data_IF_558935869635
#
_entry.id   IF_558935869635
#
_cell.length_a   1.000
_cell.length_b   1.000
_cell.length_c   1.000
_cell.angle_alpha   90.00
_cell.angle_beta   90.00
_cell.angle_gamma   90.00
#
_symmetry.space_group_name_H-M   'P 1'
#
loop_
_entity.id
_entity.type
_entity.pdbx_description
1 polymer ?
#
# COMPACT_ATOMS: atom_id res chain seq x y z
N UNK A 1 -10.77 7.12 -39.13
CA UNK A 1 -9.88 8.48 -38.82
C UNK A 1 -10.61 10.05 -38.38
N UNK A 2 -10.56 10.74 -37.80
CA UNK A 2 -11.11 12.28 -37.65
C UNK A 2 -11.81 12.91 -38.92
N UNK A 3 -10.71 12.63 -40.15
CA UNK A 3 -11.54 13.34 -41.26
C UNK A 3 -12.71 12.03 -42.10
N UNK A 4 -13.08 11.06 -41.27
CA UNK A 4 -13.92 10.56 -42.23
C UNK A 4 -15.69 11.29 -41.73
N UNK A 5 -16.53 11.11 -42.97
CA UNK A 5 -17.89 11.57 -42.25
C UNK A 5 -18.57 10.92 -40.82
N UNK A 6 -18.95 11.52 -40.04
CA UNK A 6 -19.77 11.24 -39.08
C UNK A 6 -20.53 9.83 -39.02
N UNK A 7 -21.39 9.76 -39.98
CA UNK A 7 -22.34 8.35 -40.49
C UNK A 7 -21.42 7.59 -40.97
N UNK A 8 -21.07 7.53 -41.61
CA UNK A 8 -19.42 6.70 -41.94
C UNK A 8 -18.72 5.77 -40.88
N UNK A 9 -18.33 6.54 -39.97
CA UNK A 9 -17.17 6.11 -39.05
C UNK A 9 -18.65 5.52 -37.93
N UNK A 10 -19.45 6.03 -37.61
CA UNK A 10 -20.64 5.71 -36.74
C UNK A 10 -20.95 4.18 -37.14
N UNK A 11 -20.88 3.77 -38.73
CA UNK A 11 -21.54 2.53 -39.29
C UNK A 11 -20.41 1.92 -39.46
N UNK A 12 -18.93 1.85 -39.33
CA UNK A 12 -17.86 1.42 -38.82
C UNK A 12 -17.66 0.55 -37.60
N UNK A 13 -18.12 1.67 -36.41
CA UNK A 13 -18.08 1.29 -34.80
C UNK A 13 -19.51 0.56 -34.70
N UNK A 14 -20.58 0.85 -35.20
CA UNK A 14 -21.41 -0.34 -35.06
C UNK A 14 -21.69 -1.73 -35.63
N UNK A 15 -20.68 -2.24 -37.06
CA UNK A 15 -20.55 -2.77 -37.25
C UNK A 15 -19.54 -3.84 -36.07
N UNK A 16 -18.04 -2.95 -35.78
CA UNK A 16 -17.48 -3.41 -35.02
C UNK A 16 -17.72 -3.91 -33.59
N UNK A 17 -18.40 -3.06 -33.50
CA UNK A 17 -19.50 -3.68 -31.65
C UNK A 17 -20.28 -4.94 -31.84
N UNK A 18 -21.24 -5.10 -33.21
CA UNK A 18 -21.59 -5.69 -33.29
C UNK A 18 -20.83 -7.69 -33.78
N UNK A 19 -19.78 -7.38 -33.81
CA UNK A 19 -18.87 -8.84 -34.24
C UNK A 19 -19.07 -8.75 -35.47
N UNK A 20 -19.20 -8.20 -36.71
CA UNK A 20 -19.13 -8.15 -38.04
C UNK A 20 -17.50 -7.93 -38.86
N UNK A 21 -17.41 -7.15 -37.80
CA UNK A 21 -15.42 -6.45 -38.15
C UNK A 21 -14.56 -7.02 -37.31
N UNK A 22 -13.72 -7.98 -36.78
CA UNK A 22 -13.04 -8.63 -36.29
C UNK A 22 -12.07 -7.72 -35.74
N UNK A 23 -11.15 -6.83 -36.93
CA UNK A 23 -10.38 -5.40 -36.76
C UNK A 23 -10.51 -5.03 -36.91
N UNK A 24 -10.25 -3.56 -35.86
CA UNK A 24 -10.37 -2.05 -36.35
C UNK A 24 -8.66 -1.50 -36.45
N UNK A 25 -8.58 -0.85 -37.43
CA UNK A 25 -7.39 -0.01 -37.90
C UNK A 25 -8.32 1.41 -37.62
N UNK A 26 -7.48 1.81 -36.66
CA UNK A 26 -8.07 3.57 -36.12
C UNK A 26 -6.38 3.97 -35.89
N UNK A 27 -6.63 6.05 -36.07
CA UNK A 27 -5.64 7.07 -35.17
C UNK A 27 -6.74 7.06 -33.73
N UNK A 28 -5.65 8.06 -33.13
CA UNK A 28 -5.90 7.89 -31.97
C UNK A 28 -7.13 8.58 -31.64
N UNK A 29 -8.12 8.41 -32.28
CA UNK A 29 -9.68 9.34 -32.33
C UNK A 29 -10.28 7.65 -30.86
N UNK A 30 -9.58 6.97 -31.07
CA UNK A 30 -10.52 5.99 -30.02
C UNK A 30 -10.24 6.38 -28.24
N UNK A 31 -8.92 7.24 -28.44
CA UNK A 31 -8.60 7.54 -27.05
C UNK A 31 -9.78 8.04 -26.14
N UNK A 32 -10.75 8.74 -27.24
CA UNK A 32 -11.84 9.30 -25.90
C UNK A 32 -13.63 8.56 -26.07
N UNK A 33 -14.01 8.25 -25.18
CA UNK A 33 -15.46 7.92 -24.87
C UNK A 33 -15.93 6.78 -25.26
N UNK A 34 -15.26 5.80 -26.17
CA UNK A 34 -15.72 4.16 -26.59
C UNK A 34 -15.51 3.58 -25.85
N UNK A 35 -16.90 3.00 -25.24
CA UNK A 35 -17.06 1.69 -24.79
C UNK A 35 -16.75 0.29 -25.63
N UNK A 36 -16.08 -0.66 -25.49
CA UNK A 36 -16.22 -1.71 -26.21
C UNK A 36 -15.54 -2.82 -25.89
N UNK A 37 -16.96 -3.24 -25.05
CA UNK A 37 -16.24 -4.71 -24.63
C UNK A 37 -15.93 -6.14 -24.33
N UNK A 38 -16.56 -6.03 -26.30
CA UNK A 38 -15.82 -7.51 -26.63
C UNK A 38 -14.62 -7.22 -27.44
N UNK A 39 -13.77 -6.34 -26.82
CA UNK A 39 -12.15 -6.31 -27.78
C UNK A 39 -11.32 -6.44 -26.27
N UNK A 40 -10.50 -6.93 -27.24
CA UNK A 40 -9.50 -7.97 -25.68
C UNK A 40 -8.31 -8.03 -26.38
N UNK A 41 -7.93 -7.28 -27.26
CA UNK A 41 -6.23 -7.23 -28.04
C UNK A 41 -6.63 -6.05 -28.32
N UNK A 42 -5.80 -4.76 -28.29
CA UNK A 42 -4.87 -3.91 -28.57
C UNK A 42 -3.59 -3.67 -28.88
N UNK A 43 -2.98 -3.23 -30.52
CA UNK A 43 -1.87 -2.63 -30.66
C UNK A 43 -1.79 -1.61 -31.03
N UNK A 44 -0.84 -1.07 -30.58
CA UNK A 44 -0.47 0.79 -30.12
C UNK A 44 1.27 0.45 -31.23
N UNK A 45 1.05 1.29 -32.50
CA UNK A 45 1.50 1.66 -33.17
C UNK A 45 2.80 2.47 -33.13
N UNK A 46 4.11 2.62 -33.02
CA UNK A 46 4.62 3.59 -32.81
C UNK A 46 4.97 4.15 -31.24
N UNK A 47 4.36 3.18 -30.60
CA UNK A 47 4.02 3.70 -29.02
C UNK A 47 5.33 4.54 -28.59
N UNK A 48 6.89 4.51 -28.55
CA UNK A 48 7.53 5.19 -28.10
C UNK A 48 7.56 6.82 -28.75
N UNK A 49 6.68 7.19 -29.62
CA UNK A 49 5.93 8.90 -29.92
C UNK A 49 4.64 9.30 -29.27
N UNK A 50 4.41 8.21 -28.20
CA UNK A 50 3.24 8.59 -27.61
C UNK A 50 3.54 8.97 -25.75
N UNK A 51 2.51 9.85 -25.20
CA UNK A 51 2.45 9.99 -24.08
C UNK A 51 1.91 8.97 -22.86
N UNK A 52 2.61 9.47 -21.68
CA UNK A 52 2.44 8.59 -20.53
C UNK A 52 0.74 7.91 -20.46
N UNK A 53 0.50 8.97 -20.45
CA UNK A 53 -0.91 9.63 -20.05
C UNK A 53 -1.75 8.71 -21.30
N UNK A 54 -1.28 9.49 -22.42
CA UNK A 54 -2.24 8.66 -23.89
C UNK A 54 -2.24 6.69 -23.86
N UNK A 55 -1.04 6.49 -23.74
CA UNK A 55 -0.58 5.14 -23.87
C UNK A 55 -1.69 4.42 -22.31
N UNK A 56 -1.78 5.02 -21.27
CA UNK A 56 -2.73 4.60 -20.43
C UNK A 56 -3.91 4.54 -20.61
N UNK A 57 -4.71 5.54 -21.87
CA UNK A 57 -5.75 5.76 -21.51
C UNK A 57 -6.11 4.97 -23.11
N UNK A 58 -5.27 4.46 -23.97
CA UNK A 58 -5.58 3.73 -25.06
C UNK A 58 -5.58 2.49 -24.29
N UNK A 59 -4.80 1.86 -23.39
CA UNK A 59 -4.69 0.22 -22.97
C UNK A 59 -5.80 0.51 -22.42
N UNK A 60 -6.43 1.40 -21.40
CA UNK A 60 -7.85 1.41 -20.76
C UNK A 60 -8.86 0.96 -21.88
N UNK A 61 -8.98 1.11 -22.64
CA UNK A 61 -10.23 0.36 -24.22
C UNK A 61 -10.26 -0.92 -24.35
N UNK A 62 -9.50 -1.72 -23.47
CA UNK A 62 -9.09 -3.12 -23.48
C UNK A 62 -9.56 -4.01 -22.23
N UNK A 63 -9.97 -4.88 -21.71
CA UNK A 63 -10.05 -5.59 -20.33
C UNK A 63 -11.36 -4.87 -19.68
N UNK A 64 -12.23 -4.69 -20.11
CA UNK A 64 -13.38 -4.12 -19.74
C UNK A 64 -14.69 -5.64 -19.91
N UNK A 65 -14.35 -6.54 -19.85
CA UNK A 65 -15.30 -7.86 -19.39
C UNK A 65 -14.02 -9.11 -18.66
N UNK A 66 -14.49 -10.76 -18.27
CA UNK A 66 -14.06 -11.48 -17.73
C UNK A 66 -12.93 -11.95 -18.40
N UNK A 67 -12.60 -11.31 -19.72
CA UNK A 67 -11.73 -12.19 -20.46
C UNK A 67 -10.47 -11.45 -20.42
N UNK A 68 -9.11 -12.42 -20.47
CA UNK A 68 -7.87 -11.74 -20.25
C UNK A 68 -7.33 -10.93 -21.19
N UNK A 69 -7.06 -9.56 -21.55
CA UNK A 69 -6.75 -8.23 -22.58
C UNK A 69 -5.67 -8.31 -22.60
N UNK A 70 -5.29 -7.54 -23.86
CA UNK A 70 -3.71 -7.51 -24.04
C UNK A 70 -3.08 -6.43 -24.84
N UNK A 71 -2.26 -5.65 -24.18
CA UNK A 71 -1.97 -4.50 -24.86
C UNK A 71 -0.52 -4.45 -25.67
N UNK A 72 -0.17 -4.65 -26.81
CA UNK A 72 0.73 -4.54 -27.72
C UNK A 72 1.07 -3.08 -27.77
N UNK A 73 2.44 -2.47 -27.69
CA UNK A 73 3.46 -1.51 -27.52
C UNK A 73 4.19 -1.70 -28.26
N UNK A 74 4.25 -1.39 -29.37
CA UNK A 74 5.12 -1.80 -30.56
C UNK A 74 5.96 -0.51 -31.09
N UNK A 75 7.24 -0.87 -31.31
CA UNK A 75 8.08 0.02 -31.64
C UNK A 75 9.14 -0.49 -32.80
N UNK A 76 10.14 -0.19 -33.53
CA UNK A 76 10.85 -0.08 -34.70
C UNK A 76 12.05 -1.02 -33.84
N UNK A 77 12.20 -2.06 -34.14
CA UNK A 77 13.45 -2.81 -33.36
C UNK A 77 14.85 -2.06 -33.47
N UNK A 78 15.29 -1.78 -34.64
CA UNK A 78 16.56 -1.06 -34.80
C UNK A 78 16.32 0.51 -34.52
N UNK A 79 15.59 0.78 -33.92
CA UNK A 79 15.57 2.08 -33.02
C UNK A 79 16.02 2.34 -31.71
N UNK A 80 17.00 3.22 -31.62
CA UNK A 80 17.49 3.58 -30.47
C UNK A 80 16.15 4.31 -29.57
N UNK A 81 15.64 3.85 -28.40
CA UNK A 81 14.70 4.66 -28.04
C UNK A 81 15.11 5.82 -27.30
N UNK A 82 14.56 7.26 -26.80
CA UNK A 82 15.44 8.05 -26.19
C UNK A 82 14.94 7.48 -24.70
N UNK A 83 15.75 7.95 -23.71
CA UNK A 83 15.43 7.79 -22.36
C UNK A 83 13.94 8.07 -21.68
N UNK A 84 13.48 8.97 -22.40
CA UNK A 84 12.38 9.90 -21.94
C UNK A 84 11.35 8.80 -22.81
N UNK A 85 11.37 7.74 -23.62
CA UNK A 85 10.48 6.94 -24.01
C UNK A 85 10.49 5.70 -23.27
N UNK A 86 11.75 5.46 -23.44
CA UNK A 86 11.88 4.30 -22.89
C UNK A 86 11.47 4.52 -21.24
N UNK A 87 11.49 5.39 -20.94
CA UNK A 87 10.96 5.23 -18.99
C UNK A 87 9.67 5.74 -19.19
N UNK A 88 8.73 5.85 -20.20
CA UNK A 88 7.23 5.93 -20.31
C UNK A 88 6.77 4.29 -20.76
N UNK A 89 7.55 3.72 -21.72
CA UNK A 89 7.03 2.34 -21.76
C UNK A 89 7.24 1.29 -20.72
N UNK A 90 8.66 1.51 -20.43
CA UNK A 90 8.71 1.12 -18.72
C UNK A 90 7.55 0.92 -17.60
N UNK A 91 7.21 2.27 -16.93
CA UNK A 91 6.12 2.58 -16.68
C UNK A 91 4.76 2.17 -16.61
N UNK A 92 4.08 2.20 -18.33
CA UNK A 92 3.16 1.37 -18.65
C UNK A 92 3.34 0.04 -18.53
N UNK A 93 4.01 -0.44 -18.47
CA UNK A 93 4.33 -2.01 -18.33
C UNK A 93 4.47 -2.42 -16.87
N UNK A 94 4.90 -1.18 -16.25
CA UNK A 94 4.94 -1.70 -14.56
C UNK A 94 3.64 -1.80 -13.50
N UNK A 95 3.09 -0.64 -14.03
CA UNK A 95 1.96 -0.51 -13.72
C UNK A 95 0.73 -1.06 -14.73
N UNK A 96 0.20 -2.63 -14.10
CA UNK A 96 -1.36 -2.77 -15.36
C UNK A 96 -2.11 -3.42 -14.23
N UNK A 97 -1.98 -2.64 -13.13
CA UNK A 97 -3.15 -2.96 -12.38
C UNK A 97 -4.38 -1.32 -12.73
N UNK A 98 -5.92 -2.26 -12.29
CA UNK A 98 -6.72 -0.90 -12.42
C UNK A 98 -6.44 0.34 -11.43
N UNK A 99 -6.88 0.68 -11.47
CA UNK A 99 -6.69 1.80 -11.26
C UNK A 99 -5.43 2.82 -10.75
N UNK A 100 -4.51 2.48 -11.30
CA UNK A 100 -3.23 2.95 -11.59
C UNK A 100 -2.92 4.77 -12.04
N UNK A 101 -4.27 5.41 -12.63
CA UNK A 101 -3.92 6.09 -13.02
C UNK A 101 -3.40 7.48 -12.48
N UNK A 102 -3.28 7.71 -11.28
CA UNK A 102 -2.97 8.18 -10.22
C UNK A 102 -0.82 7.88 -10.11
N UNK A 103 -0.94 6.98 -10.34
CA UNK A 103 0.11 6.48 -9.90
C UNK A 103 1.16 6.84 -11.47
N UNK A 104 0.66 6.74 -12.69
CA UNK A 104 0.75 6.96 -14.15
C UNK A 104 1.08 8.60 -14.05
N UNK A 105 0.00 9.06 -13.60
CA UNK A 105 -0.14 10.68 -13.75
C UNK A 105 1.50 10.81 -12.60
N UNK A 106 1.58 10.55 -11.73
CA UNK A 106 2.46 11.20 -11.03
C UNK A 106 4.13 10.61 -11.85
N UNK A 107 4.18 9.77 -12.11
CA UNK A 107 5.25 9.05 -12.95
C UNK A 107 5.59 9.44 -14.51
N UNK A 108 4.49 10.65 -15.19
CA UNK A 108 4.90 11.17 -16.27
C UNK A 108 5.31 12.34 -15.86
N UNK A 109 4.70 12.78 -14.41
CA UNK A 109 5.29 14.39 -14.26
C UNK A 109 6.82 14.07 -13.70
N UNK A 110 7.12 12.82 -12.88
CA UNK A 110 8.35 12.42 -12.98
C UNK A 110 9.04 12.68 -14.17
N UNK A 111 9.17 11.80 -15.16
CA UNK A 111 9.75 11.61 -16.44
C UNK A 111 9.97 13.31 -17.58
N UNK A 112 8.98 13.94 -17.23
CA UNK A 112 8.63 15.23 -17.88
C UNK A 112 9.64 15.81 -17.07
N UNK A 113 10.11 16.25 -15.65
CA UNK A 113 10.46 16.71 -14.75
C UNK A 113 9.59 17.47 -13.93
N UNK A 114 9.28 17.32 -12.83
CA UNK A 114 8.14 18.33 -12.10
C UNK A 114 8.62 19.67 -11.91
N UNK A 115 9.73 20.24 -12.53
CA UNK A 115 10.10 21.74 -12.47
C UNK A 115 9.96 22.38 -12.44
N UNK A 116 8.72 22.55 -13.67
CA UNK A 116 7.88 23.93 -13.59
C UNK A 116 6.48 23.85 -13.03
N UNK A 117 6.69 22.87 -11.57
CA UNK A 117 5.08 22.96 -11.14
C UNK A 117 5.36 23.53 -9.52
N UNK A 118 6.81 22.62 -9.52
CA UNK A 118 7.34 23.38 -8.06
C UNK A 118 8.48 24.13 -7.37
N UNK A 119 8.94 24.63 -8.66
CA UNK A 119 10.29 25.40 -9.12
C UNK A 119 11.57 24.54 -9.37
N UNK A 120 12.32 25.32 -10.18
CA UNK A 120 13.80 24.44 -10.52
C UNK A 120 14.40 24.23 -9.14
N UNK A 121 14.46 24.53 -8.09
CA UNK A 121 15.36 24.06 -7.46
C UNK A 121 15.19 22.84 -6.33
N UNK A 122 13.89 22.46 -6.43
CA UNK A 122 13.42 21.39 -6.25
C UNK A 122 13.53 20.16 -6.62
N UNK A 123 13.79 20.85 -8.05
CA UNK A 123 13.57 19.43 -9.03
C UNK A 123 14.66 18.01 -8.68
N UNK A 124 16.14 18.66 -8.24
CA UNK A 124 17.00 17.86 -7.76
C UNK A 124 16.81 16.68 -6.87
N UNK A 125 16.19 17.54 -5.59
CA UNK A 125 15.69 16.40 -4.04
C UNK A 125 14.78 15.57 -4.69
N UNK A 126 14.02 15.58 -5.28
CA UNK A 126 12.79 14.33 -5.61
C UNK A 126 13.44 13.50 -6.84
N UNK A 127 14.23 13.85 -7.03
CA UNK A 127 14.75 13.01 -8.30
C UNK A 127 15.78 12.28 -7.46
N UNK A 128 16.57 12.51 -6.74
CA UNK A 128 17.88 12.32 -5.70
C UNK A 128 16.71 10.87 -4.42
N UNK A 129 16.12 11.54 -4.16
CA UNK A 129 15.30 10.53 -2.79
C UNK A 129 14.11 10.09 -3.43
N UNK A 130 13.48 10.04 -4.33
CA UNK A 130 12.24 9.46 -4.99
C UNK A 130 10.96 10.10 -4.33
N UNK A 131 10.04 9.77 -5.08
CA UNK A 131 8.90 10.38 -5.09
C UNK A 131 7.82 10.36 -3.75
N UNK A 132 7.90 9.12 -3.43
CA UNK A 132 7.27 9.08 -1.96
C UNK A 132 7.70 9.32 -0.53
N UNK A 133 9.38 9.22 -0.55
CA UNK A 133 9.77 10.04 0.26
C UNK A 133 9.96 11.46 0.46
N UNK A 134 9.67 11.79 -1.01
CA UNK A 134 10.12 13.60 -0.69
C UNK A 134 8.77 13.90 -0.58
N UNK A 135 7.21 13.60 -0.21
CA UNK A 135 5.87 13.36 -0.34
C UNK A 135 5.98 13.97 1.58
N UNK A 136 6.73 12.57 1.78
CA UNK A 136 6.50 12.33 3.35
C UNK A 136 7.75 13.79 3.80
N UNK A 137 8.53 13.80 3.45
CA UNK A 137 9.36 14.82 3.92
C UNK A 137 8.83 16.40 4.23
N UNK A 138 7.85 16.47 2.77
CA UNK A 138 7.22 17.82 2.39
C UNK A 138 6.20 17.88 3.46
N UNK A 139 5.30 16.65 3.75
CA UNK A 139 4.42 16.82 4.71
C UNK A 139 4.44 17.15 5.96
N UNK A 140 5.98 16.33 6.24
CA UNK A 140 6.55 16.76 7.60
C UNK A 140 6.90 18.42 7.52
N UNK A 141 7.46 18.74 6.95
CA UNK A 141 7.70 19.89 6.91
C UNK A 141 6.62 21.08 6.81
N UNK A 142 5.53 20.78 6.05
CA UNK A 142 4.29 21.12 6.51
C UNK A 142 3.69 21.48 7.49
N UNK A 143 3.50 20.49 7.94
CA UNK A 143 3.12 19.94 9.54
C UNK A 143 4.13 21.27 10.70
N UNK A 144 5.48 20.77 10.21
CA UNK A 144 6.20 21.54 10.92
C UNK A 144 6.40 23.32 11.16
N UNK A 145 5.83 23.84 10.09
CA UNK A 145 5.98 24.79 9.30
C UNK A 145 4.32 25.42 10.03
N UNK A 146 3.12 24.83 9.94
CA UNK A 146 1.68 25.24 10.60
C UNK A 146 2.01 25.05 12.15
N UNK A 147 3.17 24.91 12.62
CA UNK A 147 3.51 24.56 14.21
C UNK A 147 2.73 23.41 15.27
N UNK A 148 2.32 22.76 13.98
CA UNK A 148 1.68 20.79 14.51
C UNK A 148 3.14 20.56 15.10
N UNK A 149 2.87 20.33 16.34
CA UNK A 149 4.37 19.65 17.20
C UNK A 149 4.64 18.49 16.50
N UNK A 150 5.71 18.09 16.52
CA UNK A 150 6.57 16.95 15.21
C UNK A 150 6.16 16.00 16.61
N UNK A 151 5.40 14.30 15.97
CA UNK A 151 5.09 13.63 16.93
C UNK A 151 5.93 12.75 16.31
N UNK A 152 7.41 12.93 17.76
CA UNK A 152 8.45 11.97 17.57
C UNK A 152 8.13 10.68 16.75
N UNK A 153 8.54 10.24 15.58
CA UNK A 153 8.19 8.96 14.85
C UNK A 153 9.06 8.03 15.19
N UNK A 154 9.01 6.76 15.91
CA UNK A 154 9.34 5.87 16.06
C UNK A 154 8.84 5.03 15.11
N UNK A 155 9.60 3.51 15.08
CA UNK A 155 9.35 2.61 14.39
C UNK A 155 8.90 1.29 15.47
N UNK A 156 7.85 0.52 15.27
CA UNK A 156 7.52 -0.42 15.63
C UNK A 156 7.74 -1.90 15.08
N UNK A 157 8.51 -2.63 15.95
CA UNK A 157 8.90 -4.46 15.07
C UNK A 157 8.06 -4.85 15.51
N UNK A 158 7.23 -6.06 15.05
CA UNK A 158 6.93 -7.32 15.89
C UNK A 158 7.50 -8.53 14.98
N UNK A 159 8.23 -9.58 16.51
CA UNK A 159 9.14 -10.65 16.25
C UNK A 159 8.14 -11.53 16.58
N UNK A 160 7.31 -12.26 16.57
CA UNK A 160 6.30 -13.45 16.87
C UNK A 160 6.35 -14.65 15.71
N UNK A 161 6.49 -15.83 16.57
CA UNK A 161 6.62 -17.44 15.91
C UNK A 161 5.16 -17.66 15.20
N UNK A 162 4.75 -16.78 14.21
CA UNK A 162 4.23 -17.07 12.90
C UNK A 162 4.68 -17.25 11.59
N UNK A 163 4.14 -18.22 10.73
CA UNK A 163 4.35 -18.03 9.18
C UNK A 163 3.42 -16.80 8.80
N UNK A 164 4.50 -15.89 7.95
CA UNK A 164 3.71 -14.92 7.23
C UNK A 164 4.27 -14.11 6.18
N UNK A 165 3.95 -14.44 4.97
CA UNK A 165 4.43 -14.48 3.55
C UNK A 165 3.37 -14.39 2.46
N UNK A 166 3.43 -13.86 1.12
CA UNK A 166 2.69 -14.44 0.20
C UNK A 166 3.29 -15.66 -0.84
N UNK A 167 2.51 -16.52 -0.69
CA UNK A 167 3.03 -17.75 -1.66
C UNK A 167 2.84 -17.43 -3.05
N UNK A 168 3.82 -18.01 -3.60
CA UNK A 168 3.89 -17.78 -4.91
C UNK A 168 2.70 -18.52 -5.61
N UNK A 169 1.93 -19.15 -4.97
CA UNK A 169 0.69 -19.79 -5.83
C UNK A 169 -0.27 -19.12 -5.72
N UNK A 170 -0.24 -18.09 -4.73
CA UNK A 170 -1.18 -17.04 -4.43
C UNK A 170 -1.36 -15.89 -5.00
N UNK A 171 0.10 -14.98 -5.15
CA UNK A 171 0.17 -13.98 -5.95
C UNK A 171 1.66 -14.36 -6.65
N UNK A 172 1.22 -15.04 -8.01
CA UNK A 172 2.70 -15.43 -8.90
C UNK A 172 3.32 -14.26 -9.62
N UNK A 173 2.67 -12.72 -9.75
CA UNK A 173 3.34 -11.97 -10.31
C UNK A 173 4.81 -10.98 -9.34
N UNK A 174 5.59 -11.33 -9.44
CA UNK A 174 6.53 -10.81 -8.61
C UNK A 174 6.45 -9.27 -8.10
N UNK A 175 6.08 -8.48 -8.62
CA UNK A 175 5.65 -7.20 -8.57
C UNK A 175 4.72 -6.66 -8.14
N UNK A 176 3.52 -7.39 -8.49
CA UNK A 176 2.35 -7.56 -7.66
C UNK A 176 2.29 -7.88 -6.57
N UNK A 177 3.33 -9.13 -5.81
CA UNK A 177 3.42 -9.42 -4.57
C UNK A 177 4.57 -8.31 -4.00
N UNK A 178 5.50 -7.40 -4.53
CA UNK A 178 5.93 -6.60 -3.48
C UNK A 178 5.19 -5.13 -3.76
N UNK A 179 4.08 -4.99 -4.54
CA UNK A 179 2.97 -3.91 -4.09
C UNK A 179 2.42 -4.30 -2.98
N UNK A 180 1.82 -5.25 -2.76
CA UNK A 180 1.04 -5.89 -1.65
C UNK A 180 1.69 -6.19 -0.69
N UNK A 181 3.18 -6.32 -0.71
CA UNK A 181 3.91 -5.99 0.79
C UNK A 181 4.10 -4.97 0.98
N UNK A 182 4.35 -3.94 0.15
CA UNK A 182 4.60 -2.24 0.46
C UNK A 182 3.04 -1.80 0.96
N UNK A 183 2.07 -2.12 0.58
CA UNK A 183 0.93 -2.00 0.91
C UNK A 183 0.47 -2.13 2.33
N UNK A 184 0.66 -3.38 2.37
CA UNK A 184 0.34 -4.03 4.08
C UNK A 184 1.27 -3.43 5.51
N UNK A 185 2.27 -3.15 4.94
CA UNK A 185 3.42 -2.70 5.49
C UNK A 185 2.93 -1.12 6.23
N UNK A 186 2.25 -0.31 4.82
CA UNK A 186 1.54 1.10 5.41
C UNK A 186 0.59 1.38 5.70
N UNK A 187 -0.33 0.01 6.37
CA UNK A 187 -1.41 -0.12 6.92
C UNK A 187 -1.60 0.31 8.52
N UNK A 188 -2.32 1.53 8.45
CA UNK A 188 -2.20 2.09 10.47
C UNK A 188 -3.55 2.20 10.67
N UNK A 189 -4.41 1.69 9.84
CA UNK A 189 -6.02 1.03 10.75
C UNK A 189 -6.62 -0.08 10.71
N UNK A 190 -7.34 -0.16 11.09
CA UNK A 190 -8.33 -1.79 11.25
C UNK A 190 -9.22 -2.02 10.04
N UNK A 191 -9.64 -0.07 9.84
CA UNK A 191 -10.61 0.12 8.38
C UNK A 191 -9.73 -0.33 7.30
N UNK A 192 -8.15 0.05 7.12
CA UNK A 192 -7.41 -0.43 5.91
C UNK A 192 -6.85 -1.82 6.17
N UNK A 193 -6.74 -2.51 6.83
CA UNK A 193 -6.50 -3.96 7.28
C UNK A 193 -7.85 -4.86 6.29
N UNK A 194 -9.20 -4.22 6.55
CA UNK A 194 -10.32 -4.88 6.11
C UNK A 194 -10.54 -4.69 4.77
N UNK A 195 -9.93 -3.20 3.71
CA UNK A 195 -10.07 -3.06 2.96
C UNK A 195 -9.07 -3.32 2.29
N UNK A 196 -8.07 -4.00 2.88
CA UNK A 196 -6.98 -5.04 2.32
C UNK A 196 -7.26 -5.99 1.97
N UNK A 197 -7.90 -6.28 2.93
CA UNK A 197 -8.59 -8.28 3.38
C UNK A 197 -9.73 -8.67 1.70
N UNK A 198 -10.65 -7.21 1.59
CA UNK A 198 -11.28 -7.50 0.56
C UNK A 198 -11.20 -7.50 -0.65
N UNK A 199 -9.90 -6.41 -1.03
CA UNK A 199 -9.21 -6.07 -2.14
C UNK A 199 -8.36 -7.46 -2.65
N UNK A 200 -8.00 -8.19 -1.92
CA UNK A 200 -7.13 -9.80 -1.66
C UNK A 200 -7.88 -10.83 -2.29
N UNK A 201 -9.41 -10.59 -1.14
CA UNK A 201 -10.25 -12.01 -1.77
C UNK A 201 -10.86 -11.45 -3.02
N UNK A 202 -11.03 -10.35 -3.81
CA UNK A 202 -11.63 -9.51 -4.93
C UNK A 202 -10.55 -10.20 -6.14
N UNK A 203 -8.95 -9.94 -5.74
CA UNK A 203 -8.28 -9.74 -6.91
C UNK A 203 -7.56 -11.42 -7.42
N UNK A 204 -7.38 -12.27 -5.96
CA UNK A 204 -6.19 -13.32 -5.85
C UNK A 204 -7.53 -14.66 -5.33
N UNK A 205 -8.82 -14.71 -4.97
CA UNK A 205 -9.58 -15.12 -4.26
C UNK A 205 -9.18 -15.27 -2.62
N UNK A 206 -9.95 -16.29 -1.59
CA UNK A 206 -9.78 -16.84 -0.44
C UNK A 206 -8.10 -16.41 0.04
N UNK A 207 -7.55 -15.59 0.76
CA UNK A 207 -6.04 -15.85 1.56
C UNK A 207 -6.36 -16.88 2.33
N UNK A 208 -4.30 -17.73 1.65
CA UNK A 208 -4.66 -18.89 2.51
C UNK A 208 -3.55 -18.37 4.28
N UNK A 209 -3.85 -18.71 5.02
CA UNK A 209 -2.91 -18.71 6.27
C UNK A 209 -1.71 -17.83 6.36
N UNK A 210 -0.60 -17.55 5.25
CA UNK A 210 0.67 -16.94 5.62
C UNK A 210 0.08 -15.75 5.03
N UNK A 211 -0.90 -15.90 4.12
CA UNK A 211 -1.55 -14.18 4.05
C UNK A 211 -2.23 -13.29 4.99
N UNK A 212 -3.10 -14.19 6.10
CA UNK A 212 -3.97 -13.85 6.95
C UNK A 212 -3.26 -13.20 8.14
N UNK A 213 -1.73 -14.04 8.46
CA UNK A 213 -0.55 -13.87 9.62
C UNK A 213 -0.07 -12.87 8.77
N UNK A 214 0.03 -12.57 7.70
CA UNK A 214 0.73 -11.17 7.49
C UNK A 214 -0.23 -9.54 8.07
N UNK A 215 -1.23 -10.08 7.72
CA UNK A 215 -2.54 -8.76 7.65
C UNK A 215 -2.72 -8.85 9.23
N UNK A 216 -2.57 -9.98 10.12
CA UNK A 216 -2.30 -9.89 11.05
C UNK A 216 -1.37 -9.16 12.17
N UNK A 217 -0.26 -9.36 11.55
CA UNK A 217 0.96 -8.64 11.71
C UNK A 217 1.26 -6.84 11.27
N UNK A 218 0.15 -6.59 10.39
CA UNK A 218 0.29 -5.05 9.89
C UNK A 218 -0.96 -4.57 11.33
N UNK A 219 -2.09 -5.28 11.34
CA UNK A 219 -3.13 -4.78 12.45
C UNK A 219 -2.53 -4.66 13.94
N UNK A 220 -1.34 -5.43 13.94
CA UNK A 220 -0.72 -5.46 15.44
C UNK A 220 0.06 -4.39 15.52
N UNK A 221 0.96 -4.41 14.51
CA UNK A 221 1.68 -3.43 14.66
C UNK A 221 1.40 -1.98 14.77
N UNK A 222 0.17 -1.63 13.94
CA UNK A 222 -0.75 -0.32 13.80
C UNK A 222 -1.27 -0.02 15.47
N UNK A 223 -1.71 -1.27 16.12
CA UNK A 223 -2.36 -0.79 17.33
C UNK A 223 -1.12 -1.10 18.39
N UNK A 224 -0.16 -1.55 18.07
CA UNK A 224 0.97 -1.44 19.24
C UNK A 224 1.95 0.17 19.20
N UNK A 225 1.79 0.64 17.97
CA UNK A 225 1.90 1.98 17.36
C UNK A 225 0.89 2.71 18.14
N UNK A 226 -0.13 2.95 18.01
CA UNK A 226 -0.72 3.47 18.62
C UNK A 226 -0.86 3.83 20.05
N UNK A 227 -0.46 2.78 20.64
CA UNK A 227 -0.07 2.57 21.93
C UNK A 227 1.47 2.82 22.69
N UNK A 228 1.83 3.16 21.81
CA UNK A 228 3.54 3.78 21.62
C UNK A 228 4.60 2.35 22.45
N UNK A 229 4.45 1.35 21.53
CA UNK A 229 5.63 0.12 21.74
C UNK A 229 6.42 0.00 20.37
N UNK A 230 7.34 0.07 20.80
CA UNK A 230 8.53 -0.22 19.72
C UNK A 230 8.59 -1.02 19.14
N UNK A 231 8.51 -2.62 19.97
CA UNK A 231 9.20 -3.91 19.93
C UNK A 231 8.29 -4.16 20.39
N UNK A 232 7.82 -5.32 19.90
CA UNK A 232 6.85 -7.04 20.17
C UNK A 232 7.63 -8.01 20.29
N UNK A 233 8.02 -8.40 21.24
CA UNK A 233 9.23 -9.96 20.50
C UNK A 233 8.25 -11.05 21.36
N UNK A 234 8.19 -12.28 20.75
CA UNK A 234 7.89 -13.81 21.69
C UNK A 234 8.94 -14.51 21.20
N UNK A 235 9.53 -14.82 22.23
CA UNK A 235 10.55 -15.71 22.56
C UNK A 235 10.05 -17.25 23.68
N UNK A 236 9.64 -18.51 23.39
CA UNK A 236 9.20 -19.69 23.76
C UNK A 236 8.01 -18.71 24.17
N UNK A 237 8.10 -18.75 25.73
CA UNK A 237 7.07 -19.16 26.28
C UNK A 237 6.37 -17.94 26.74
N UNK A 238 7.27 -16.93 26.30
CA UNK A 238 7.41 -15.38 26.96
C UNK A 238 6.94 -14.04 25.92
N UNK A 239 6.00 -12.96 25.47
CA UNK A 239 5.82 -11.97 24.87
C UNK A 239 6.36 -10.73 25.32
N UNK A 240 7.36 -10.35 25.27
CA UNK A 240 7.84 -9.16 25.36
C UNK A 240 7.34 -7.52 24.97
N UNK A 241 6.72 -6.28 25.51
CA UNK A 241 6.57 -5.50 24.48
C UNK A 241 7.16 -4.33 25.30
N UNK A 242 7.72 -3.97 24.21
CA UNK A 242 8.76 -2.74 24.91
C UNK A 242 8.41 -1.67 24.89
N UNK A 243 8.62 -0.44 25.67
CA UNK A 243 7.86 0.96 25.47
C UNK A 243 8.94 2.03 24.57
N UNK A 244 8.09 2.57 23.94
CA UNK A 244 9.01 4.13 23.58
C UNK A 244 9.34 4.95 25.03
N UNK A 245 10.26 5.32 25.36
CA UNK A 245 11.12 5.73 26.31
C UNK A 245 9.87 7.50 26.82
N UNK A 246 9.45 8.19 25.37
CA UNK A 246 8.48 9.11 25.76
C UNK A 246 7.60 8.51 25.66
N UNK A 247 6.71 7.36 25.67
CA UNK A 247 5.17 7.54 25.79
C UNK A 247 4.75 7.89 26.79
N UNK A 248 3.46 8.94 26.37
CA UNK A 248 2.44 9.24 26.70
C UNK A 248 1.49 8.65 27.48
N UNK A 249 1.83 7.71 28.52
CA UNK A 249 0.86 6.76 29.25
C UNK A 249 0.82 7.43 30.94
N UNK A 250 -0.34 6.66 31.63
CA UNK A 250 -0.44 7.18 32.70
C UNK A 250 0.25 6.33 33.49
N UNK A 251 1.64 6.76 33.64
CA UNK A 251 2.65 5.72 34.82
C UNK A 251 1.72 5.03 36.68
N UNK A 252 0.72 5.82 36.78
CA UNK A 252 -0.10 6.06 38.16
C UNK A 252 -1.04 4.60 38.06
N UNK A 253 -1.29 3.98 36.64
CA UNK A 253 -2.39 2.88 36.74
C UNK A 253 -1.75 1.97 36.18
N UNK A 254 0.19 2.04 36.16
CA UNK A 254 0.73 0.54 35.55
C UNK A 254 0.30 -0.57 36.71
N UNK A 255 0.55 0.13 37.93
CA UNK A 255 0.58 -1.20 38.85
C UNK A 255 -1.01 -1.63 39.10
N UNK A 256 -1.82 -1.00 38.80
CA UNK A 256 -3.96 -1.35 38.81
C UNK A 256 -3.32 -2.32 37.59
N UNK A 257 -2.99 -2.10 36.30
CA UNK A 257 -2.98 -2.60 35.19
C UNK A 257 -2.45 -3.91 35.35
N UNK A 258 -1.06 -3.93 36.02
CA UNK A 258 -0.16 -5.32 35.94
C UNK A 258 -1.19 -6.28 36.72
N UNK A 259 -1.89 -6.15 38.16
CA UNK A 259 -2.84 -6.66 39.00
C UNK A 259 -4.32 -7.15 37.87
N UNK A 260 -4.56 -6.54 37.32
CA UNK A 260 -5.58 -7.43 36.47
C UNK A 260 -4.88 -8.81 35.55
N UNK A 261 -3.55 -8.90 35.09
CA UNK A 261 -3.32 -10.32 34.63
C UNK A 261 -2.51 -10.89 35.35
N UNK A 262 -2.79 -10.61 36.80
CA UNK A 262 -1.77 -11.81 38.11
C UNK A 262 -0.70 -11.74 37.96
N UNK A 263 -0.35 -13.20 37.85
CA UNK A 263 1.00 -13.47 37.70
C UNK A 263 1.58 -13.51 36.13
N UNK A 264 0.36 -13.49 35.55
CA UNK A 264 1.07 -13.31 34.15
C UNK A 264 2.26 -12.35 33.65
N UNK A 265 1.85 -10.98 34.07
CA UNK A 265 2.52 -10.17 33.79
C UNK A 265 3.47 -9.07 34.61
N UNK A 266 4.33 -8.82 34.13
CA UNK A 266 5.41 -8.33 34.96
C UNK A 266 6.36 -7.05 34.28
N UNK A 267 5.87 -5.80 34.90
CA UNK A 267 6.90 -4.35 34.21
C UNK A 267 8.13 -4.48 34.91
N UNK A 268 8.88 -3.88 33.71
CA UNK A 268 10.82 -4.04 34.13
C UNK A 268 10.89 -2.38 33.51
N UNK A 269 11.70 -1.69 34.38
CA UNK A 269 12.31 -0.30 34.43
C UNK A 269 13.60 -0.98 33.46
N UNK A 270 13.77 -0.44 32.70
CA UNK A 270 15.35 -0.93 31.99
C UNK A 270 15.58 0.63 31.46
N UNK A 271 17.26 0.39 31.36
CA UNK A 271 17.96 1.52 31.38
C UNK A 271 17.89 2.38 29.69
N UNK A 272 17.41 1.35 29.11
CA UNK A 272 17.01 1.51 27.52
C UNK A 272 15.98 2.23 27.33
N UNK A 273 15.31 1.23 27.95
CA UNK A 273 13.38 1.48 27.17
C UNK A 273 12.81 0.56 28.66
N UNK A 274 11.68 0.99 28.56
CA UNK A 274 10.81 0.07 29.97
C UNK A 274 9.87 -0.72 29.53
N UNK A 275 9.61 -1.63 29.75
CA UNK A 275 9.32 -2.94 28.89
C UNK A 275 8.16 -3.92 29.95
N UNK A 276 6.96 -4.36 29.13
CA UNK A 276 6.61 -5.51 30.16
C UNK A 276 7.05 -6.79 29.25
N UNK A 277 6.64 -7.87 30.11
CA UNK A 277 6.78 -9.54 30.42
C UNK A 277 5.62 -10.20 30.24
N UNK A 278 4.61 -10.72 28.96
CA UNK A 278 3.53 -11.72 29.73
C UNK A 278 4.22 -13.10 29.71
N UNK A 279 3.98 -13.82 30.41
CA UNK A 279 3.78 -15.29 30.77
C UNK A 279 3.24 -16.52 30.25
N UNK A 280 3.16 -16.71 29.02
CA UNK A 280 2.29 -17.80 28.27
C UNK A 280 1.98 -18.46 28.73
N UNK A 281 2.82 -19.35 29.98
CA UNK A 281 2.35 -20.68 30.50
C UNK A 281 2.54 -20.55 32.65
N UNK A 282 1.11 -20.68 32.94
CA UNK A 282 1.21 -20.35 34.22
C UNK A 282 1.65 -22.08 34.74
N UNK A 283 1.40 -23.21 34.43
CA UNK A 283 1.48 -24.38 35.08
C UNK A 283 1.83 -25.54 33.68
N UNK A 284 2.20 -26.53 34.27
CA UNK A 284 2.39 -27.75 32.86
C UNK A 284 1.23 -28.42 32.58
N UNK A 285 -0.05 -27.90 33.99
CA UNK A 285 -1.37 -28.62 33.58
C UNK A 285 -2.18 -27.90 32.43
N UNK A 286 -2.10 -26.33 32.06
CA UNK A 286 -3.20 -25.34 31.86
C UNK A 286 -2.87 -25.16 30.00
N UNK A 287 -3.62 -25.16 28.98
CA UNK A 287 -3.36 -25.19 27.86
C UNK A 287 -2.87 -24.03 27.71
N UNK A 288 -2.34 -23.85 26.41
CA UNK A 288 -1.43 -23.16 25.72
C UNK A 288 -2.08 -22.12 25.54
N UNK A 289 -2.14 -20.72 26.19
CA UNK A 289 -3.10 -19.69 25.83
C UNK A 289 -2.08 -19.27 24.30
N UNK A 290 -3.05 -18.95 23.17
CA UNK A 290 -2.55 -18.19 22.21
C UNK A 290 -2.03 -17.49 21.91
N UNK A 291 -0.79 -16.80 21.69
CA UNK A 291 0.11 -15.22 21.48
C UNK A 291 -0.71 -14.42 21.11
N UNK A 292 -1.15 -14.90 20.18
CA UNK A 292 -2.34 -13.89 19.30
C UNK A 292 -3.25 -13.01 20.31
N UNK A 293 -3.63 -14.06 20.85
CA UNK A 293 -5.04 -13.45 21.92
C UNK A 293 -4.73 -12.92 22.93
N UNK A 294 -3.65 -13.08 23.62
CA UNK A 294 -2.63 -12.52 24.63
C UNK A 294 -2.08 -11.24 24.29
N UNK A 295 -1.68 -10.81 22.77
CA UNK A 295 -1.65 -9.28 22.42
C UNK A 295 -2.55 -8.64 22.02
N UNK A 296 -3.36 -9.15 21.66
CA UNK A 296 -4.35 -8.06 21.07
C UNK A 296 -5.03 -7.89 22.34
N UNK A 297 -5.24 -8.71 23.46
CA UNK A 297 -5.69 -8.56 24.73
C UNK A 297 -5.30 -7.42 25.34
N UNK A 298 -3.54 -7.33 25.32
CA UNK A 298 -3.07 -6.75 26.11
C UNK A 298 -2.78 -5.38 25.41
N UNK A 299 -2.52 -4.96 24.29
CA UNK A 299 -2.41 -3.80 23.30
C UNK A 299 -3.53 -2.84 23.78
N UNK A 300 -4.86 -3.54 23.66
CA UNK A 300 -6.57 -3.03 23.79
C UNK A 300 -6.55 -2.46 25.57
N UNK A 301 -6.20 -3.36 26.27
CA UNK A 301 -5.75 -2.89 27.77
C UNK A 301 -4.96 -2.05 28.00
N UNK A 302 -3.99 -1.94 27.26
CA UNK A 302 -2.85 -0.44 27.42
C UNK A 302 -3.67 0.50 26.66
N UNK A 303 -4.26 0.63 25.35
CA UNK A 303 -5.24 1.29 24.96
C UNK A 303 -6.33 1.96 25.94
N UNK A 304 -7.01 1.26 26.31
CA UNK A 304 -8.85 1.75 27.54
C UNK A 304 -7.79 2.16 28.93
N UNK A 305 -6.68 1.33 29.53
CA UNK A 305 -6.46 1.62 30.53
C UNK A 305 -5.27 2.70 30.66
N UNK A 306 -4.43 2.67 29.89
CA UNK A 306 -3.48 3.54 29.89
C UNK A 306 -2.78 4.82 29.38
N UNK A 307 -3.48 4.70 28.28
CA UNK A 307 -3.41 5.86 27.34
C UNK A 307 -3.76 7.31 28.20
N UNK A 308 -3.49 8.36 27.84
CA UNK A 308 -4.16 9.50 28.45
C UNK A 308 -4.53 10.19 27.34
N UNK A 309 -6.23 10.47 27.99
CA UNK A 309 -6.63 11.20 26.57
C UNK A 309 -6.20 12.08 26.16
N UNK A 310 -6.42 12.70 25.08
CA UNK A 310 -5.70 13.58 24.40
C UNK A 310 -6.89 15.36 24.55
N UNK A 311 -7.57 14.96 25.63
CA UNK A 311 -8.50 16.01 25.59
C UNK A 311 -8.32 16.96 26.22
N UNK A 312 -7.80 16.48 27.58
CA UNK A 312 -7.28 17.02 28.64
C UNK A 312 -6.15 18.32 28.38
N UNK A 313 -5.61 18.83 27.00
CA UNK A 313 -4.33 19.46 27.33
C UNK A 313 -5.58 21.24 26.09
N UNK A 314 -6.75 21.23 26.24
CA UNK A 314 -7.20 22.63 25.61
C UNK A 314 -8.27 23.06 27.09
N UNK A 315 -7.24 23.35 28.38
CA UNK A 315 -7.57 24.43 29.40
C UNK A 315 -6.82 24.81 30.15
N UNK A 316 -5.68 25.51 29.60
CA UNK A 316 -5.00 26.40 30.25
C UNK A 316 -4.57 27.55 29.44
#
# INVERSE_FOLDING_TARGET
>A
HGQMKETELENIMYKFINGEIDVLVSTTIIETGLDISNVNTMIIHDADNMGLSQLYQLRGRVGRSNRTAYAFLMYKRDKMLKEVAEKRLAAIKEYTELGSGFKIAMRDLEIRGAGNLLGAEQHGHMEAVGYDLYCKMLNEAVKEAKGMKQEESFDTTIDIDIDAYIPMGYIPNEVQKLDIYKRIADIQTDEETEEMLEELIDRFGDPPKPVENLLYIAKIKSMAHAVYMTEISQKADTVKFTLYGKAKLDVAKIPEFIASYGNNLKFTMDAKAPYFTYFLKKNSREKNVDARTVIEDFLNGVQEKLKIAQDSVKKE
#
